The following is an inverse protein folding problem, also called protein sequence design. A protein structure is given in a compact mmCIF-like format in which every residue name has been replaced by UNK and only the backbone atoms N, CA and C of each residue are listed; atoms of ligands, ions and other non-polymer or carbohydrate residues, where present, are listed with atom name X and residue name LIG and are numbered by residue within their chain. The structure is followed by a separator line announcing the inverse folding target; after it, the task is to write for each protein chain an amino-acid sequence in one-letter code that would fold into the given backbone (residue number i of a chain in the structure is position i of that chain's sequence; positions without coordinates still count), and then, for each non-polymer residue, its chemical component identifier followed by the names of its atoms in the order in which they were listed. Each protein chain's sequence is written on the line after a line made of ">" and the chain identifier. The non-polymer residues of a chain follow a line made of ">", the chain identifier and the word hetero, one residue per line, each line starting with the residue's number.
data_IF_012230241441
#
_entry.id   IF_012230241441
#
_cell.length_a   1.000
_cell.length_b   1.000
_cell.length_c   1.000
_cell.angle_alpha   90.00
_cell.angle_beta   90.00
_cell.angle_gamma   90.00
#
_symmetry.space_group_name_H-M   'P 1'
#
loop_
_entity.id
_entity.type
_entity.pdbx_description
1 polymer ?
#
# COMPACT_ATOMS: atom_id res chain seq x y z
N UNK A 1 11.14 11.16 -7.60
CA UNK A 1 10.70 12.13 -6.67
C UNK A 1 9.97 13.98 -7.14
N UNK A 2 8.80 14.27 -7.43
CA UNK A 2 9.30 15.74 -7.54
C UNK A 2 9.28 16.66 -6.22
N UNK A 3 9.19 18.26 -5.82
CA UNK A 3 9.17 18.62 -4.68
C UNK A 3 7.55 18.45 -3.71
N UNK A 4 6.94 18.64 -4.32
CA UNK A 4 5.35 18.08 -3.52
C UNK A 4 5.58 16.96 -3.16
N UNK A 5 5.31 15.80 -3.91
CA UNK A 5 5.93 14.29 -3.50
C UNK A 5 6.98 14.11 -2.05
N UNK A 6 8.13 14.36 -2.11
CA UNK A 6 8.91 14.89 -1.37
C UNK A 6 8.46 15.53 -0.33
N UNK A 7 7.88 16.56 -0.16
CA UNK A 7 7.38 16.94 0.96
C UNK A 7 6.63 16.09 2.02
N UNK A 8 5.17 15.70 1.01
CA UNK A 8 4.57 14.86 1.79
C UNK A 8 5.15 13.73 2.57
N UNK A 9 5.97 12.93 1.69
CA UNK A 9 6.56 11.83 2.42
C UNK A 9 7.46 12.18 3.30
N UNK A 10 8.04 13.47 3.45
CA UNK A 10 8.83 13.79 5.07
C UNK A 10 7.73 13.73 5.88
N UNK A 11 5.94 14.31 5.57
CA UNK A 11 5.35 14.33 6.89
C UNK A 11 4.61 12.72 6.90
N UNK A 12 4.71 11.98 6.16
CA UNK A 12 4.16 10.76 6.62
C UNK A 12 4.83 9.67 6.46
N UNK A 13 6.31 9.96 6.28
CA UNK A 13 6.82 8.59 6.18
C UNK A 13 7.34 8.21 7.93
N UNK A 14 7.66 6.64 8.13
CA UNK A 14 8.01 6.30 9.37
C UNK A 14 9.14 5.53 9.20
N UNK A 15 9.98 5.13 10.29
CA UNK A 15 10.81 3.89 10.20
C UNK A 15 10.15 2.55 9.78
N UNK A 16 10.54 1.97 8.85
CA UNK A 16 9.87 0.74 8.01
C UNK A 16 10.32 -0.35 9.14
N UNK A 17 8.63 -0.76 9.39
CA UNK A 17 8.75 -1.58 9.72
C UNK A 17 7.21 -2.48 9.58
N UNK A 18 7.49 -4.22 10.18
CA UNK A 18 6.16 -4.72 9.46
C UNK A 18 4.88 -4.59 10.16
N UNK A 19 4.21 -4.95 9.54
CA UNK A 19 2.80 -5.08 10.04
C UNK A 19 1.94 -6.62 9.80
N UNK A 20 1.34 -7.44 10.36
CA UNK A 20 0.55 -8.28 10.26
C UNK A 20 -0.82 -7.87 9.14
N UNK A 21 -0.89 -8.98 8.47
CA UNK A 21 -1.92 -8.87 6.89
C UNK A 21 -2.31 -10.38 7.20
N UNK A 22 -3.36 -10.39 7.19
CA UNK A 22 -4.35 -11.94 7.37
C UNK A 22 -4.43 -12.77 6.53
N UNK A 23 -4.34 -12.46 5.12
CA UNK A 23 -4.92 -13.25 4.08
C UNK A 23 -3.38 -14.08 3.27
N UNK A 24 -2.31 -13.18 3.06
CA UNK A 24 -1.50 -13.64 2.13
C UNK A 24 -0.17 -13.44 3.37
N UNK A 25 0.16 -12.57 3.83
CA UNK A 25 1.42 -11.80 4.63
C UNK A 25 1.54 -12.99 5.65
N UNK A 26 1.00 -14.30 6.10
CA UNK A 26 1.63 -15.57 6.59
C UNK A 26 3.24 -16.01 6.01
N UNK A 27 3.69 -16.27 4.92
CA UNK A 27 4.67 -15.91 4.09
C UNK A 27 5.61 -15.24 4.68
N UNK A 28 5.45 -14.17 4.94
CA UNK A 28 6.40 -12.83 4.96
C UNK A 28 6.71 -12.70 6.20
N UNK A 29 5.57 -13.27 7.47
CA UNK A 29 5.92 -12.34 8.41
C UNK A 29 5.21 -10.64 8.28
N UNK A 30 4.14 -10.45 7.35
CA UNK A 30 3.59 -9.20 7.30
C UNK A 30 4.16 -8.55 6.01
N UNK A 31 4.25 -7.32 6.10
CA UNK A 31 4.24 -6.38 4.72
C UNK A 31 5.14 -5.04 5.58
N UNK A 32 6.12 -4.80 4.58
CA UNK A 32 6.81 -3.27 5.35
C UNK A 32 6.31 -2.10 4.85
N UNK A 33 5.76 -1.81 6.08
CA UNK A 33 4.54 -0.03 6.22
C UNK A 33 5.74 0.65 6.30
N UNK A 34 5.94 1.52 5.25
CA UNK A 34 6.56 2.64 5.22
C UNK A 34 5.84 4.15 5.70
N UNK A 35 5.01 4.74 5.59
CA UNK A 35 4.03 5.83 5.87
C UNK A 35 2.58 5.15 6.02
N UNK A 36 2.55 6.89 7.33
CA UNK A 36 1.14 6.18 7.50
C UNK A 36 0.19 7.78 7.60
N UNK A 37 -1.56 7.67 6.93
CA UNK A 37 -1.52 8.86 6.20
C UNK A 37 -3.14 8.95 6.97
N UNK A 38 -3.79 9.38 8.01
CA UNK A 38 -5.38 9.09 8.34
C UNK A 38 -5.40 7.75 8.67
N UNK A 39 -6.52 7.13 8.08
CA UNK A 39 -6.33 5.42 8.12
C UNK A 39 -5.90 4.92 7.65
N UNK A 40 -5.04 5.29 6.77
CA UNK A 40 -4.52 4.47 5.74
C UNK A 40 -3.02 4.34 6.07
N UNK A 41 -1.99 3.39 4.91
CA UNK A 41 -0.81 3.50 4.94
C UNK A 41 0.01 2.69 3.93
N UNK A 42 0.70 3.43 3.60
CA UNK A 42 1.73 2.62 2.25
C UNK A 42 1.89 1.57 3.16
N UNK A 43 2.89 0.90 1.77
CA UNK A 43 2.62 -0.81 2.23
C UNK A 43 3.87 -0.95 0.98
N UNK A 44 5.38 -1.58 1.43
CA UNK A 44 5.66 -2.22 0.45
C UNK A 44 5.39 -4.00 0.17
N UNK A 45 5.56 -4.33 -0.89
CA UNK A 45 5.13 -5.65 -0.97
C UNK A 45 6.62 -6.18 -1.50
N UNK A 46 7.29 -7.28 -0.89
CA UNK A 46 8.44 -7.80 -0.66
C UNK A 46 8.29 -9.18 -1.74
N UNK A 47 7.14 -9.22 -2.20
CA UNK A 47 7.39 -10.80 -3.20
C UNK A 47 6.40 -9.86 -4.98
N UNK A 48 6.25 -8.67 -4.57
CA UNK A 48 5.24 -8.49 -6.20
C UNK A 48 6.78 -6.91 -6.29
N UNK A 49 7.14 -6.56 -5.48
CA UNK A 49 7.93 -5.72 -5.61
C UNK A 49 7.63 -4.58 -5.68
N UNK A 50 6.58 -3.88 -5.11
CA UNK A 50 5.26 -3.17 -5.23
C UNK A 50 4.99 -1.76 -4.09
N UNK A 51 5.37 -0.49 -4.44
CA UNK A 51 4.46 -0.14 -3.26
C UNK A 51 2.63 -0.11 -2.98
N UNK A 52 1.64 -0.21 -1.95
CA UNK A 52 0.38 -0.42 -2.33
C UNK A 52 0.20 0.71 -1.12
N UNK A 53 -1.58 0.72 -1.58
CA UNK A 53 -2.65 1.15 0.22
C UNK A 53 -3.27 1.04 0.47
N UNK A 54 -3.83 0.13 1.87
CA UNK A 54 -4.39 -0.11 2.64
C UNK A 54 -5.35 0.73 3.44
N UNK A 55 -6.36 0.47 3.71
CA UNK A 55 -7.06 0.86 5.05
C UNK A 55 -6.36 0.38 6.10
N UNK A 56 -6.49 0.33 7.36
CA UNK A 56 -5.96 -0.40 8.62
C UNK A 56 -6.95 0.20 9.83
N UNK A 57 -7.88 -0.89 10.52
CA UNK A 57 -8.76 -0.79 11.44
C UNK A 57 -7.80 -0.44 12.67
N UNK A 58 -7.10 -1.64 13.14
CA UNK A 58 -5.60 -1.35 14.12
C UNK A 58 -4.70 -1.54 13.61
N UNK A 59 -3.58 -0.62 14.90
CA UNK A 59 -2.41 -0.48 14.51
C UNK A 59 -1.84 -1.90 14.38
N UNK A 60 -0.82 -2.10 13.60
CA UNK A 60 0.03 -3.32 13.47
C UNK A 60 -0.79 -3.79 12.70
N UNK A 61 -1.70 -3.90 11.97
CA UNK A 61 -2.91 -4.69 10.97
C UNK A 61 -2.85 -4.14 9.88
N UNK A 62 -2.98 -4.61 8.84
CA UNK A 62 -3.40 -4.29 7.63
C UNK A 62 -4.98 -5.10 7.33
N UNK A 63 -5.64 -4.22 6.93
CA UNK A 63 -7.02 -5.39 6.25
C UNK A 63 -7.12 -5.25 4.74
N UNK A 64 -6.36 -5.13 4.16
CA UNK A 64 -6.31 -5.16 2.17
C UNK A 64 -4.84 -5.70 1.77
N UNK A 65 -5.03 -6.62 1.20
CA UNK A 65 -4.13 -6.70 -0.16
C UNK A 65 -3.95 -6.83 -1.28
N UNK A 66 -3.22 -6.00 -1.90
CA UNK A 66 -3.02 -5.56 -3.25
C UNK A 66 -1.74 -6.04 -3.76
N UNK A 67 -1.68 -6.38 -5.29
CA UNK A 67 -0.96 -6.60 -5.63
C UNK A 67 -0.12 -5.50 -6.65
N UNK A 68 -0.51 -4.46 -6.52
CA UNK A 68 0.06 -3.17 -7.59
C UNK A 68 1.97 -2.98 -7.23
N UNK A 69 2.19 -2.83 -8.58
CA UNK A 69 3.42 -2.45 -8.67
C UNK A 69 3.68 -1.53 -8.82
N UNK A 70 3.09 -0.32 -8.14
CA UNK A 70 3.32 1.06 -8.19
C UNK A 70 4.67 1.16 -7.96
N UNK A 71 5.51 2.22 -7.90
CA UNK A 71 6.65 3.08 -7.58
C UNK A 71 6.05 3.88 -6.29
N UNK A 72 7.05 4.10 -5.33
CA UNK A 72 6.62 4.90 -4.14
C UNK A 72 6.45 6.43 -4.79
N UNK A 73 7.03 6.51 -5.66
CA UNK A 73 6.33 8.27 -6.30
C UNK A 73 4.99 8.04 -6.76
N UNK A 74 4.60 7.03 -7.19
CA UNK A 74 3.10 6.78 -7.90
C UNK A 74 2.39 6.36 -6.92
N UNK A 75 2.34 5.88 -5.83
CA UNK A 75 1.45 5.61 -4.82
C UNK A 75 1.48 7.24 -3.43
N UNK A 76 2.82 8.01 -3.25
CA UNK A 76 2.74 9.41 -2.91
C UNK A 76 1.96 10.02 -3.63
N UNK A 77 1.97 10.16 -5.42
CA UNK A 77 1.10 10.59 -6.35
C UNK A 77 -0.58 10.53 -6.12
N UNK A 78 -1.15 9.24 -6.10
CA UNK A 78 -2.33 9.06 -5.75
C UNK A 78 -2.46 9.50 -3.93
N UNK A 79 -1.59 9.84 -2.85
CA UNK A 79 -2.13 10.30 -1.60
C UNK A 79 -2.31 11.92 -2.21
N UNK A 80 -1.21 12.52 -2.56
CA UNK A 80 -1.40 13.94 -3.44
C UNK A 80 -3.03 14.29 -3.66
N UNK A 81 -3.32 13.41 -4.72
CA UNK A 81 -4.71 13.40 -5.77
C UNK A 81 -5.51 13.35 -4.62
N UNK A 82 -5.62 12.25 -4.06
CA UNK A 82 -6.97 12.02 -3.03
C UNK A 82 -6.82 13.67 -2.26
N UNK A 83 -5.85 14.21 -1.36
CA UNK A 83 -5.72 15.01 -0.30
C UNK A 83 -6.71 16.79 -1.56
N UNK A 84 -6.11 16.44 -2.29
CA UNK A 84 -6.37 17.94 -3.30
C UNK A 84 -8.06 17.51 -3.60
N UNK A 85 -8.27 16.84 -4.07
CA UNK A 85 -9.71 16.40 -4.79
C UNK A 85 -10.87 15.80 -3.94
N UNK A 86 -10.27 14.74 -2.88
CA UNK A 86 -10.96 13.69 -1.98
C UNK A 86 -11.34 12.79 -2.61
N UNK A 87 -11.21 12.53 -3.86
CA UNK A 87 -11.33 11.23 -4.67
C UNK A 87 -9.96 10.28 -4.74
N UNK A 88 -10.37 8.96 -4.84
CA UNK A 88 -9.48 7.92 -4.76
C UNK A 88 -9.05 7.66 -6.24
N UNK A 89 -7.98 7.79 -6.68
CA UNK A 89 -7.86 7.66 -7.88
C UNK A 89 -6.81 6.63 -8.20
N UNK A 90 -6.54 6.14 -7.00
CA UNK A 90 -5.87 4.30 -7.32
C UNK A 90 -6.29 3.31 -8.04
N UNK A 91 -6.11 2.60 -9.05
CA UNK A 91 -6.25 0.81 -9.24
C UNK A 91 -6.02 0.15 -8.29
N UNK A 92 -6.54 -0.97 -7.90
CA UNK A 92 -6.47 -2.03 -7.00
C UNK A 92 -6.07 -3.03 -7.87
N UNK A 93 -5.19 -4.09 -8.08
CA UNK A 93 -4.72 -5.16 -8.38
C UNK A 93 -5.48 -6.07 -7.62
N UNK A 94 -6.05 -7.02 -7.63
CA UNK A 94 -6.17 -8.21 -6.44
C UNK A 94 -5.44 -9.43 -6.91
N UNK A 95 -5.17 -10.28 -5.97
CA UNK A 95 -4.21 -11.90 -6.72
C UNK A 95 -5.40 -12.53 -7.51
N UNK A 96 -4.34 -13.59 -8.29
CA UNK A 96 -4.79 -14.08 -9.53
C UNK A 96 -5.78 -15.45 -8.18
N UNK A 97 -7.31 -15.15 -8.52
CA UNK A 97 -8.55 -16.13 -8.74
C UNK A 97 -8.37 -17.50 -8.98
N UNK A 98 -8.25 -18.57 -8.42
CA UNK A 98 -8.20 -19.92 -9.28
C UNK A 98 -9.14 -20.15 -9.98
N UNK A 99 -9.51 -20.32 -11.31
CA UNK A 99 -10.54 -20.68 -11.72
C UNK A 99 -9.92 -22.16 -12.40
N UNK A 100 -10.92 -22.80 -12.63
CA UNK A 100 -10.88 -24.13 -12.63
C UNK A 100 -10.94 -23.90 -14.33
N UNK A 101 -9.63 -23.90 -14.77
CA UNK A 101 -9.44 -24.24 -16.63
C UNK A 101 -10.76 -25.46 -16.68
N UNK A 102 -11.24 -25.67 -17.43
CA UNK A 102 -12.13 -26.50 -17.65
C UNK A 102 -11.82 -26.78 -19.56
N UNK A 103 -10.61 -27.91 -19.57
CA UNK A 103 -10.59 -27.92 -20.88
C UNK A 103 -11.54 -28.28 -22.18
#
# INVERSE_FOLDING_TARGET
>A
MNPQQARLWEAIRIVPHKWEEKSYGKLGNGFWIVAIIGATVIWYNDIEDGFNRSHYTSFGTMDEYWCNQDELEMALQHVLNFVETGQETRTTIGPSMPGKWSR
#
